data_IF_528783328691
#
_entry.id   IF_528783328691
#
_cell.length_a   1.000
_cell.length_b   1.000
_cell.length_c   1.000
_cell.angle_alpha   90.00
_cell.angle_beta   90.00
_cell.angle_gamma   90.00
#
_symmetry.space_group_name_H-M   'P 1'
#
loop_
_entity.id
_entity.type
_entity.pdbx_description
1 polymer ?
#
# COMPACT_ATOMS: atom_id res chain seq x y z
N UNK A 1 -7.00 18.84 0.57
CA UNK A 1 -6.12 17.64 1.58
C UNK A 1 -6.44 17.21 2.53
N UNK A 2 -6.02 16.28 2.84
CA UNK A 2 -6.41 15.10 4.16
C UNK A 2 -5.30 14.88 5.33
N UNK A 3 -5.26 14.51 6.47
CA UNK A 3 -4.52 13.64 7.14
C UNK A 3 -5.00 12.11 7.02
N UNK A 4 -3.91 11.47 7.69
CA UNK A 4 -4.20 9.87 7.78
C UNK A 4 -5.80 9.63 8.48
N UNK A 5 -5.73 10.81 9.42
CA UNK A 5 -7.20 10.39 10.47
C UNK A 5 -8.55 11.01 9.25
N UNK A 6 -8.22 12.04 8.66
CA UNK A 6 -8.82 12.66 7.83
C UNK A 6 -9.49 11.61 6.37
N UNK A 7 -8.48 10.56 6.14
CA UNK A 7 -8.79 10.01 4.64
C UNK A 7 -9.61 8.01 5.70
N UNK A 8 -10.04 8.29 6.70
CA UNK A 8 -10.62 7.08 7.23
C UNK A 8 -9.31 6.01 7.24
N UNK A 9 -8.59 5.97 7.93
CA UNK A 9 -7.50 4.66 7.55
C UNK A 9 -7.41 4.43 9.37
N UNK A 10 -8.18 3.13 9.88
CA UNK A 10 -8.05 2.61 10.78
C UNK A 10 -7.01 1.61 11.00
N UNK A 11 -6.84 2.02 12.61
CA UNK A 11 -5.36 1.17 12.96
C UNK A 11 -5.70 0.77 14.82
N UNK A 12 -4.53 -0.30 14.54
CA UNK A 12 -4.51 -0.90 15.93
C UNK A 12 -3.63 0.56 16.87
N UNK A 13 -3.58 0.32 18.53
CA UNK A 13 -3.23 1.25 19.23
C UNK A 13 -1.45 1.40 19.45
N UNK A 14 -0.50 1.01 18.22
CA UNK A 14 0.63 0.77 18.25
C UNK A 14 1.31 1.88 17.56
N UNK A 15 1.38 2.98 18.48
CA UNK A 15 1.98 4.29 17.75
C UNK A 15 2.91 4.51 17.02
N UNK A 16 3.66 3.26 17.21
CA UNK A 16 4.96 3.14 16.16
C UNK A 16 4.54 2.23 15.08
N UNK A 17 4.34 1.40 14.95
CA UNK A 17 4.33 0.47 14.10
C UNK A 17 2.92 -0.19 13.76
N UNK A 18 1.61 1.12 13.58
CA UNK A 18 0.19 0.48 13.94
C UNK A 18 -0.05 -0.38 12.80
N UNK A 19 -0.82 -1.04 12.92
CA UNK A 19 -1.28 -2.16 11.52
C UNK A 19 -2.68 -1.70 11.44
N UNK A 20 -3.03 -1.51 9.83
CA UNK A 20 -4.32 -1.09 9.27
C UNK A 20 -5.12 -2.26 9.18
N UNK A 21 -6.14 -2.00 10.07
CA UNK A 21 -7.35 -2.64 10.63
C UNK A 21 -8.35 -2.56 9.40
N UNK A 22 -8.53 -1.44 9.08
CA UNK A 22 -10.10 -1.03 7.76
C UNK A 22 -9.76 0.73 7.20
N UNK A 23 -10.61 0.91 6.30
CA UNK A 23 -10.17 2.15 5.42
C UNK A 23 -11.87 2.60 5.82
N UNK A 24 -11.58 3.31 5.37
CA UNK A 24 -13.34 4.11 5.57
C UNK A 24 -13.08 5.83 4.81
N UNK A 25 -13.24 5.99 3.45
CA UNK A 25 -12.96 7.08 3.04
C UNK A 25 -13.82 7.67 2.42
N UNK A 26 -14.71 8.00 3.09
CA UNK A 26 -15.97 8.95 3.56
C UNK A 26 -15.93 9.83 3.02
N UNK A 27 -14.92 10.41 3.83
CA UNK A 27 -14.59 12.33 3.34
C UNK A 27 -13.87 12.24 1.95
N UNK A 28 -13.60 11.61 1.71
CA UNK A 28 -12.47 11.68 0.13
C UNK A 28 -13.67 11.17 -0.99
N UNK A 29 -14.50 9.95 -1.30
CA UNK A 29 -15.52 9.74 -1.72
C UNK A 29 -16.03 11.46 -2.52
N UNK A 30 -16.58 11.95 -1.98
CA UNK A 30 -17.54 13.08 -2.18
C UNK A 30 -16.42 13.96 -3.35
N UNK A 31 -15.80 14.51 -2.76
CA UNK A 31 -14.23 15.14 -3.47
C UNK A 31 -14.06 14.23 -4.75
N UNK A 32 -14.05 13.08 -5.07
CA UNK A 32 -13.59 12.09 -6.14
C UNK A 32 -14.61 12.74 -7.15
N UNK A 33 -15.77 12.23 -6.82
CA UNK A 33 -16.74 12.04 -7.47
C UNK A 33 -17.26 13.69 -8.23
N UNK A 34 -16.72 14.99 -7.21
CA UNK A 34 -16.61 16.27 -8.00
C UNK A 34 -15.39 16.26 -8.75
N UNK A 35 -14.78 15.06 -9.28
CA UNK A 35 -13.14 15.30 -10.39
C UNK A 35 -12.28 16.01 -9.50
N UNK A 36 -11.97 16.23 -8.32
CA UNK A 36 -11.04 16.86 -7.69
C UNK A 36 -9.90 15.79 -7.54
N UNK A 37 -8.76 16.42 -7.64
CA UNK A 37 -7.54 15.88 -7.09
C UNK A 37 -7.97 16.03 -5.41
N UNK A 38 -7.19 14.31 -5.17
CA UNK A 38 -7.26 14.35 -3.49
C UNK A 38 -6.11 13.89 -2.94
N UNK A 39 -5.30 14.94 -2.54
CA UNK A 39 -4.05 14.91 -1.84
C UNK A 39 -4.30 14.15 -0.23
N UNK A 40 -3.91 13.28 0.42
CA UNK A 40 -3.62 12.40 1.28
C UNK A 40 -2.33 12.57 1.89
N UNK A 41 -2.01 13.29 2.94
CA UNK A 41 -0.58 12.34 3.67
C UNK A 41 -0.57 11.01 4.28
N UNK A 42 0.08 10.72 3.48
CA UNK A 42 0.62 8.83 3.88
C UNK A 42 1.25 8.76 5.29
N UNK A 43 1.71 7.46 5.78
CA UNK A 43 2.17 6.74 6.66
C UNK A 43 1.37 7.26 8.18
N UNK A 44 0.14 7.77 8.49
CA UNK A 44 -0.60 7.91 9.30
C UNK A 44 -1.91 7.28 9.49
N UNK A 45 -2.52 7.05 10.40
CA UNK A 45 -3.62 7.01 10.91
C UNK A 45 -4.48 7.16 12.54
N UNK A 46 -5.77 6.52 12.50
CA UNK A 46 -5.88 7.11 13.98
C UNK A 46 -5.95 5.14 14.28
N UNK A 47 -6.01 5.56 15.65
CA UNK A 47 -6.47 4.47 16.43
C UNK A 47 -8.49 4.33 17.13
N UNK A 48 -8.82 3.41 17.44
CA UNK A 48 -10.01 3.24 17.85
C UNK A 48 -10.13 3.91 19.21
N UNK A 49 -9.33 4.29 19.80
CA UNK A 49 -9.12 5.51 20.58
C UNK A 49 -9.05 6.96 20.21
N UNK A 50 -9.56 6.60 19.21
CA UNK A 50 -9.29 8.13 18.39
C UNK A 50 -7.83 8.80 18.54
N UNK A 51 -6.72 8.14 18.92
CA UNK A 51 -5.11 8.64 18.98
C UNK A 51 -5.10 8.68 17.36
N UNK A 52 -3.51 9.45 17.44
CA UNK A 52 -2.76 9.24 15.89
C UNK A 52 -2.07 8.86 16.39
N UNK A 53 -1.80 7.40 15.24
CA UNK A 53 -0.99 5.96 14.99
C UNK A 53 -0.28 6.63 13.72
N UNK A 54 1.33 5.69 13.64
CA UNK A 54 2.13 5.93 12.56
C UNK A 54 2.11 4.27 12.17
N UNK A 55 2.13 4.16 10.99
CA UNK A 55 2.16 2.98 10.21
C UNK A 55 3.92 1.86 10.17
N UNK A 56 5.20 3.18 10.54
CA UNK A 56 6.11 2.50 10.82
C UNK A 56 6.87 2.11 9.27
N UNK A 57 7.70 1.94 9.21
CA UNK A 57 8.54 1.95 8.31
C UNK A 57 7.70 1.72 6.88
N UNK A 58 7.66 1.90 5.61
CA UNK A 58 7.12 1.32 4.09
C UNK A 58 5.76 2.20 4.33
N UNK A 59 5.13 3.08 5.53
CA UNK A 59 3.82 3.33 5.97
C UNK A 59 3.48 3.89 4.48
N UNK A 60 3.85 4.88 4.13
CA UNK A 60 3.89 6.15 2.86
C UNK A 60 2.66 4.68 1.85
N UNK A 61 3.86 3.82 1.46
CA UNK A 61 3.53 3.07 0.51
C UNK A 61 2.37 1.98 1.00
N UNK A 62 2.12 2.02 2.50
CA UNK A 62 1.33 1.03 2.60
C UNK A 62 -0.30 1.59 2.50
N UNK A 63 -0.02 3.10 2.66
CA UNK A 63 -1.00 3.97 2.66
C UNK A 63 -1.87 3.70 1.85
N UNK A 64 -0.83 4.18 0.80
CA UNK A 64 -1.51 4.41 -0.70
C UNK A 64 -2.17 3.02 -1.46
N UNK A 65 -1.77 1.82 -1.09
CA UNK A 65 -2.45 0.74 -1.22
C UNK A 65 -3.62 0.36 -0.87
N UNK A 66 -3.62 0.49 0.96
CA UNK A 66 -4.69 0.43 1.75
C UNK A 66 -5.79 1.35 0.45
N UNK A 67 -5.65 2.42 0.32
CA UNK A 67 -6.40 3.27 0.05
C UNK A 67 -7.28 3.13 -1.25
N UNK A 68 -6.16 2.39 -2.15
CA UNK A 68 -6.36 1.89 -3.77
C UNK A 68 -7.37 1.07 -3.46
N UNK A 69 -7.16 0.12 -2.13
CA UNK A 69 -8.30 -1.20 -2.24
C UNK A 69 -9.42 -0.75 -1.67
N UNK A 70 -9.95 0.44 -0.69
CA UNK A 70 -11.04 0.75 -0.39
C UNK A 70 -11.68 1.83 -1.08
N UNK A 71 -11.13 2.35 -2.50
CA UNK A 71 -11.46 2.91 -3.11
C UNK A 71 -11.34 2.49 -4.53
N UNK A 72 -11.61 0.74 -4.95
CA UNK A 72 -12.05 0.25 -5.72
C UNK A 72 -10.65 0.36 -6.91
N UNK A 73 -9.38 0.96 -6.65
CA UNK A 73 -8.87 1.55 -7.82
C UNK A 73 -8.10 0.19 -8.58
N UNK A 74 -7.90 0.91 -10.02
CA UNK A 74 -7.78 -0.54 -11.06
C UNK A 74 -6.14 -1.12 -10.73
N UNK A 75 -5.23 0.13 -10.41
CA UNK A 75 -4.14 0.01 -9.95
C UNK A 75 -3.37 1.02 -8.77
N UNK A 76 -2.41 1.28 -7.76
CA UNK A 76 -1.75 1.51 -7.36
C UNK A 76 -0.56 2.26 -7.97
N UNK A 77 -0.35 3.26 -8.33
CA UNK A 77 1.39 4.09 -8.97
C UNK A 77 2.18 4.15 -8.14
N UNK A 78 3.63 3.90 -7.96
CA UNK A 78 4.51 4.47 -7.20
C UNK A 78 5.65 5.02 -7.90
N UNK A 79 5.61 6.34 -7.67
CA UNK A 79 6.57 7.20 -8.11
C UNK A 79 8.10 7.16 -7.05
N UNK A 80 8.97 7.17 -8.09
CA UNK A 80 10.48 6.92 -7.90
C UNK A 80 11.34 7.32 -8.41
N UNK A 81 12.25 7.49 -7.61
CA UNK A 81 14.00 7.87 -8.19
C UNK A 81 14.78 6.87 -9.15
N UNK A 82 13.79 5.76 -9.37
CA UNK A 82 14.42 5.17 -10.29
C UNK A 82 13.29 4.67 -11.36
N UNK A 83 13.87 4.25 -12.55
CA UNK A 83 13.36 3.87 -13.45
C UNK A 83 11.95 2.56 -13.21
N UNK A 84 12.06 2.12 -12.51
CA UNK A 84 11.09 0.58 -11.69
C UNK A 84 12.14 -0.64 -11.21
N UNK A 85 11.92 -1.59 -10.95
CA UNK A 85 12.67 -2.45 -10.31
C UNK A 85 13.52 -3.12 -11.57
N UNK A 86 14.83 -3.38 -10.68
CA UNK A 86 15.84 -3.69 -11.43
C UNK A 86 16.57 -5.28 -11.04
N UNK A 87 17.05 -5.94 -11.87
CA UNK A 87 17.66 -7.49 -11.20
C UNK A 87 18.47 -7.39 -10.46
N UNK A 88 19.45 -5.79 -10.14
CA UNK A 88 20.40 -5.71 -9.44
C UNK A 88 20.59 -4.18 -9.11
N UNK A 89 20.95 -3.62 -8.00
CA UNK A 89 21.20 -1.83 -7.64
C UNK A 89 21.60 -1.32 -8.93
N UNK A 90 20.93 -0.51 -9.83
CA UNK A 90 21.28 0.10 -11.45
C UNK A 90 22.64 1.29 -10.60
N UNK A 91 22.43 2.03 -9.65
CA UNK A 91 23.49 2.46 -8.97
C UNK A 91 24.53 2.00 -9.08
N UNK A 92 25.17 0.38 -8.70
CA UNK A 92 26.06 -0.50 -8.91
C UNK A 92 26.45 -0.81 -9.83
N UNK A 93 25.68 -1.61 -10.58
CA UNK A 93 25.54 -2.16 -11.67
C UNK A 93 24.63 -1.24 -13.10
N UNK A 94 25.40 -0.68 -13.68
CA UNK A 94 24.73 0.02 -14.68
C UNK A 94 23.95 -0.67 -16.01
N UNK A 95 24.54 -1.19 -15.51
CA UNK A 95 23.80 -3.05 -17.28
C UNK A 95 22.73 -3.33 -16.54
N UNK A 96 22.10 -3.12 -15.53
CA UNK A 96 21.28 -3.93 -15.01
C UNK A 96 19.63 -3.71 -15.86
N UNK A 97 19.33 -4.80 -15.97
CA UNK A 97 17.82 -4.67 -16.69
C UNK A 97 16.79 -4.57 -15.88
N UNK A 98 15.65 -3.25 -15.99
CA UNK A 98 14.44 -3.07 -15.42
C UNK A 98 13.75 -4.39 -15.91
N UNK A 99 12.88 -4.68 -14.86
CA UNK A 99 12.16 -5.61 -15.24
C UNK A 99 10.48 -4.88 -15.79
N UNK A 100 9.80 -5.42 -16.98
CA UNK A 100 8.83 -4.86 -17.31
C UNK A 100 7.19 -5.27 -16.54
N UNK A 101 7.41 -6.27 -16.05
CA UNK A 101 6.80 -7.02 -15.08
C UNK A 101 7.20 -8.16 -14.28
N UNK A 102 6.29 -8.06 -12.94
CA UNK A 102 6.62 -8.87 -11.96
C UNK A 102 5.37 -9.81 -11.23
N UNK A 103 5.26 -11.15 -10.98
CA UNK A 103 4.35 -11.32 -10.12
C UNK A 103 4.91 -10.96 -8.67
N UNK A 104 3.82 -11.19 -7.53
CA UNK A 104 3.86 -10.72 -6.29
C UNK A 104 5.16 -11.23 -5.83
N UNK A 105 5.06 -12.89 -5.77
CA UNK A 105 6.41 -13.13 -5.00
C UNK A 105 7.79 -13.39 -5.93
N UNK A 106 7.62 -12.45 -7.49
CA UNK A 106 9.35 -12.46 -8.07
C UNK A 106 9.89 -11.16 -7.33
N UNK A 107 8.49 -10.23 -7.30
CA UNK A 107 9.04 -9.01 -6.60
C UNK A 107 9.34 -9.47 -5.35
N UNK A 108 8.66 -10.03 -4.41
CA UNK A 108 9.28 -10.00 -2.87
C UNK A 108 10.56 -10.81 -2.81
N UNK A 109 11.10 -11.62 -3.05
CA UNK A 109 12.27 -12.35 -3.78
C UNK A 109 13.63 -11.39 -3.61
N UNK A 110 13.37 -10.44 -4.59
CA UNK A 110 13.71 -8.79 -5.25
C UNK A 110 14.26 -8.46 -3.70
N UNK A 111 12.25 -7.45 -3.23
CA UNK A 111 13.17 -6.82 -2.39
C UNK A 111 13.55 -7.61 -0.88
N UNK A 112 13.80 -8.29 -0.50
CA UNK A 112 14.18 -9.04 0.43
C UNK A 112 15.40 -9.61 -0.11
N UNK A 113 16.10 -9.64 -1.46
CA UNK A 113 17.53 -9.19 -1.27
C UNK A 113 18.40 -8.32 -1.49
N UNK A 114 17.11 -7.23 -0.75
CA UNK A 114 17.44 -5.73 -0.43
C UNK A 114 17.58 -4.84 -1.61
N UNK A 115 16.52 -4.81 -2.12
CA UNK A 115 16.22 -3.61 -3.21
C UNK A 115 15.16 -2.75 -2.49
N UNK A 116 15.24 -1.15 -1.93
CA UNK A 116 14.47 -0.63 -1.41
C UNK A 116 13.43 0.03 -2.14
N UNK A 117 13.34 -0.62 -2.68
CA UNK A 117 11.90 0.33 -4.09
C UNK A 117 10.42 0.46 -3.13
N UNK A 118 10.24 -0.82 -2.94
CA UNK A 118 8.88 -0.78 -2.26
C UNK A 118 8.67 -1.93 -0.90
N UNK A 119 7.95 -1.47 0.17
CA UNK A 119 8.17 -2.13 1.24
C UNK A 119 7.23 -3.63 1.09
N UNK A 120 7.61 -4.74 2.03
CA UNK A 120 7.39 -5.91 1.59
C UNK A 120 5.66 -6.20 2.10
N UNK A 121 5.49 -5.19 3.04
CA UNK A 121 4.12 -4.92 4.27
C UNK A 121 3.55 -4.25 2.85
N UNK A 122 3.34 -3.26 1.76
CA UNK A 122 3.05 -3.12 1.08
C UNK A 122 2.10 -3.68 -0.28
N UNK A 123 3.36 -4.57 -0.56
CA UNK A 123 3.46 -5.90 -1.64
C UNK A 123 2.81 -6.72 -1.02
N UNK A 124 2.46 -7.33 0.32
CA UNK A 124 1.55 -8.30 0.90
C UNK A 124 0.16 -8.00 1.00
N UNK A 125 -0.19 -6.52 1.47
CA UNK A 125 -1.41 -5.92 1.04
C UNK A 125 -1.86 -6.19 -0.35
N UNK A 126 -1.25 -5.66 -1.00
CA UNK A 126 -1.48 -5.82 -2.17
C UNK A 126 -2.05 -6.87 -3.14
N UNK A 127 -0.98 -8.19 -2.54
CA UNK A 127 -0.93 -9.34 -3.22
C UNK A 127 -2.78 -10.09 -2.63
N UNK A 128 -2.93 -9.56 -1.36
CA UNK A 128 -3.99 -10.70 -0.73
C UNK A 128 -5.38 -9.46 -1.26
N UNK A 129 -5.47 -8.76 -1.96
CA UNK A 129 -6.38 -8.17 -2.46
C UNK A 129 -6.62 -7.84 -4.19
N UNK A 130 -5.66 -8.56 -4.42
CA UNK A 130 -5.22 -8.38 -6.31
C UNK A 130 -4.97 -7.21 -6.57
N UNK A 131 -4.48 -6.44 -5.64
CA UNK A 131 -4.68 -4.69 -6.58
C UNK A 131 -2.88 -5.00 -7.22
N UNK A 132 -3.24 -4.67 -8.61
CA UNK A 132 -2.13 -4.22 -9.45
C UNK A 132 -1.13 -3.37 -8.51
N UNK A 133 0.20 -2.99 -9.15
CA UNK A 133 1.47 -2.17 -8.63
C UNK A 133 2.02 -1.41 -10.02
N UNK A 134 2.13 -0.29 -9.70
CA UNK A 134 3.10 0.19 -10.75
C UNK A 134 3.95 1.18 -10.54
N UNK A 135 5.54 0.20 -10.38
CA UNK A 135 6.31 1.43 -10.37
C UNK A 135 7.23 2.41 -11.57
N UNK A 136 7.32 2.90 -11.61
CA UNK A 136 7.70 4.47 -12.42
C UNK A 136 8.65 5.43 -11.64
N UNK A 137 9.45 5.82 -12.54
CA UNK A 137 9.98 7.23 -12.37
C UNK A 137 9.41 8.09 -12.57
N UNK A 138 9.63 9.75 -11.23
CA UNK A 138 9.09 10.51 -11.63
C UNK A 138 10.12 11.52 -12.45
N UNK A 139 10.65 10.96 -13.15
CA UNK A 139 11.73 11.61 -14.27
C UNK A 139 11.14 10.97 -15.63
N UNK A 140 10.60 10.55 -15.64
CA UNK A 140 9.82 9.79 -17.23
C UNK A 140 8.30 9.45 -16.96
N UNK A 141 7.72 10.16 -17.89
CA UNK A 141 6.33 10.19 -18.26
C UNK A 141 5.96 9.31 -19.28
N UNK A 142 6.63 8.68 -19.96
CA UNK A 142 6.50 7.37 -20.90
C UNK A 142 5.39 6.12 -20.54
N UNK A 143 4.33 6.42 -20.78
CA UNK A 143 3.44 4.92 -20.41
C UNK A 143 3.75 3.91 -20.69
N UNK A 144 4.85 3.32 -21.41
CA UNK A 144 5.70 2.28 -21.13
C UNK A 144 6.98 1.53 -20.22
N UNK A 145 6.75 2.43 -19.59
CA UNK A 145 8.13 2.23 -18.88
C UNK A 145 7.94 2.15 -17.48
N UNK A 146 8.39 1.52 -16.51
CA UNK A 146 8.78 0.56 -15.49
C UNK A 146 8.46 -0.55 -14.96
N UNK A 147 7.92 -0.62 -13.99
CA UNK A 147 7.61 -2.65 -13.67
C UNK A 147 6.34 -2.55 -13.22
N UNK A 148 5.53 -3.23 -13.56
CA UNK A 148 4.06 -3.93 -13.61
C UNK A 148 4.05 -4.92 -12.44
N UNK A 149 3.53 -5.09 -11.47
CA UNK A 149 3.45 -6.00 -10.26
C UNK A 149 1.72 -6.33 -10.04
N UNK A 150 1.57 -8.05 -10.53
CA UNK A 150 0.34 -8.57 -10.32
C UNK A 150 0.11 -9.80 -10.79
N UNK A 151 -0.13 -10.64 -10.63
CA UNK A 151 -0.70 -12.05 -10.77
C UNK A 151 -2.29 -12.07 -11.00
N UNK A 152 -2.18 -12.72 -12.52
CA UNK A 152 -3.09 -12.97 -13.45
C UNK A 152 -4.07 -13.81 -13.10
N UNK A 153 -4.16 -14.74 -11.91
CA UNK A 153 -5.01 -15.91 -11.60
C UNK A 153 -5.26 -15.68 -9.96
N UNK A 154 -5.15 -15.03 -9.50
CA UNK A 154 -5.17 -14.57 -8.08
C UNK A 154 -6.78 -14.82 -7.95
N UNK A 155 -7.21 -15.80 -7.01
CA UNK A 155 -8.59 -15.80 -6.13
C UNK A 155 -9.01 -14.03 -5.21
N UNK A 156 -10.02 -13.08 -5.73
CA UNK A 156 -10.14 -12.14 -5.10
C UNK A 156 -10.59 -12.45 -3.76
N UNK A 157 -10.49 -11.82 -2.82
CA UNK A 157 -11.66 -11.70 -1.52
C UNK A 157 -13.09 -11.11 -2.03
N UNK A 158 -14.08 -11.37 -1.57
CA UNK A 158 -14.97 -10.92 -1.44
C UNK A 158 -15.29 -9.29 -0.81
N UNK A 159 -14.50 -9.61 0.20
CA UNK A 159 -14.42 -8.44 0.99
C UNK A 159 -12.74 -8.23 1.31
N UNK A 160 -12.37 -6.74 1.05
CA UNK A 160 -10.76 -6.38 1.58
C UNK A 160 -10.35 -6.85 2.72
N UNK A 161 -8.96 -7.37 2.49
CA UNK A 161 -8.38 -7.96 3.83
C UNK A 161 -7.52 -6.74 4.05
N UNK A 162 -7.35 -6.07 4.88
CA UNK A 162 -5.95 -5.62 5.64
C UNK A 162 -5.67 -6.36 6.66
N UNK A 163 -4.89 -5.60 7.00
CA UNK A 163 -3.17 -6.19 7.74
C UNK A 163 -4.23 -6.93 8.75
N UNK A 164 -4.67 -6.08 9.84
CA UNK A 164 -5.20 -7.33 10.97
C UNK A 164 -6.73 -6.86 10.98
N UNK A 165 -7.13 -8.52 11.11
CA UNK A 165 -9.01 -8.93 11.03
C UNK A 165 -9.19 -9.09 12.32
N UNK A 166 -10.24 -8.61 12.69
CA UNK A 166 -10.97 -8.90 14.16
C UNK A 166 -10.91 -10.47 14.24
N UNK A 167 -10.80 -11.27 13.67
CA UNK A 167 -10.10 -12.77 13.88
C UNK A 167 -9.37 -12.85 14.80
N UNK A 168 -8.28 -12.31 14.45
CA UNK A 168 -6.92 -12.06 15.31
C UNK A 168 -7.27 -11.30 16.85
N UNK A 169 -8.30 -10.38 17.50
CA UNK A 169 -8.42 -9.91 18.37
C UNK A 169 -9.48 -10.66 19.33
N UNK A 170 -9.45 -12.15 18.80
CA UNK A 170 -10.24 -13.26 19.69
C UNK A 170 -8.90 -13.85 20.20
N UNK A 171 -8.34 -14.15 19.44
CA UNK A 171 -7.03 -14.53 19.73
C UNK A 171 -6.32 -14.28 20.70
N UNK A 172 -5.92 -13.24 20.74
CA UNK A 172 -4.87 -11.97 21.31
C UNK A 172 -5.44 -11.70 22.70
N UNK A 173 -6.94 -12.32 23.36
CA UNK A 173 -7.67 -11.89 24.57
C UNK A 173 -7.84 -10.09 24.77
N UNK A 174 -7.54 -9.10 23.66
CA UNK A 174 -7.96 -8.02 23.96
C UNK A 174 -9.24 -7.56 23.38
N UNK A 175 -10.49 -8.01 23.99
CA UNK A 175 -11.57 -7.90 24.08
C UNK A 175 -11.51 -6.77 24.91
N UNK A 176 -11.83 -5.53 24.36
CA UNK A 176 -12.84 -4.20 25.29
C UNK A 176 -14.19 -4.05 24.52
N UNK A 177 -15.32 -4.40 25.13
CA UNK A 177 -16.08 -4.42 24.21
C UNK A 177 -16.95 -3.14 23.05
N UNK A 178 -17.02 -3.55 22.52
CA UNK A 178 -17.88 -2.32 20.99
C UNK A 178 -18.56 -3.14 19.92
N UNK A 179 -20.01 -3.20 20.36
CA UNK A 179 -21.10 -3.55 19.69
C UNK A 179 -21.64 -1.90 18.48
#
# INVERSE_FOLDING_TARGET
SFTGSQSGIITTDDHTEARIIDVRPYRLIPCLQEEKVVIVAGFQGVSMNKEITTLGRGGSDTTAVALGIALEAECVEFYKDVAGIFERDPKKFPESTCYSCLTYAQSRKIIDSGAKVLSIRCLDLAEKNGIPLWVRSFDDDSDDQGTRIFDRNLVLPVQPIYEYTCQNMRETGRISNCV
#
